data_IF_186301726265
#
_entry.id   IF_186301726265
#
_cell.length_a   1.000
_cell.length_b   1.000
_cell.length_c   1.000
_cell.angle_alpha   90.00
_cell.angle_beta   90.00
_cell.angle_gamma   90.00
#
_symmetry.space_group_name_H-M   'P 1'
#
loop_
_entity.id
_entity.type
_entity.pdbx_description
1 polymer ?
#
# COMPACT_ATOMS: atom_id res chain seq x y z
N UNK A 1 8.33 5.70 14.98
CA UNK A 1 8.18 7.32 14.81
C UNK A 1 8.26 7.20 13.34
N UNK A 2 7.59 8.44 12.91
CA UNK A 2 7.92 8.64 11.22
C UNK A 2 9.05 9.28 10.88
N UNK A 3 9.80 8.97 9.74
CA UNK A 3 11.16 9.41 9.48
C UNK A 3 10.96 10.92 8.54
N UNK A 4 11.93 11.48 8.04
CA UNK A 4 11.69 12.84 7.65
C UNK A 4 11.19 12.44 6.06
N UNK A 5 11.36 11.42 5.42
CA UNK A 5 10.96 11.25 4.00
C UNK A 5 9.46 10.85 4.08
N UNK A 6 9.28 9.88 5.28
CA UNK A 6 7.29 9.61 4.53
C UNK A 6 7.09 10.87 5.61
N UNK A 7 7.24 11.86 6.29
CA UNK A 7 6.63 12.81 6.69
C UNK A 7 6.67 14.04 5.91
N UNK A 8 7.33 14.06 4.68
CA UNK A 8 7.45 14.70 3.40
C UNK A 8 6.35 14.22 2.54
N UNK A 9 6.06 13.15 2.65
CA UNK A 9 4.98 12.35 1.77
C UNK A 9 3.80 13.01 2.49
N UNK A 10 3.67 12.89 3.86
CA UNK A 10 2.43 13.49 4.70
C UNK A 10 2.19 14.57 4.58
N UNK A 11 3.14 15.69 5.04
CA UNK A 11 3.57 17.07 4.42
C UNK A 11 2.57 17.31 3.13
N UNK A 12 3.19 17.22 1.97
CA UNK A 12 2.52 16.93 0.68
C UNK A 12 1.61 16.68 0.04
N UNK A 13 1.00 15.72 0.79
CA UNK A 13 -0.42 15.50 0.68
C UNK A 13 -1.21 15.91 1.27
N UNK A 14 -1.04 16.24 2.45
CA UNK A 14 -2.42 17.47 3.57
C UNK A 14 -2.33 18.79 2.53
N UNK A 15 -1.18 19.19 2.22
CA UNK A 15 -1.15 20.53 1.37
C UNK A 15 -1.91 20.21 -0.23
N UNK A 16 -1.17 19.35 -0.46
CA UNK A 16 -2.34 19.48 -2.32
C UNK A 16 -3.83 18.64 -1.86
N UNK A 17 -3.74 18.11 -0.80
CA UNK A 17 -5.20 17.16 -0.84
C UNK A 17 -6.24 17.80 -0.06
N UNK A 18 -5.75 18.16 0.82
CA UNK A 18 -6.32 18.44 2.09
C UNK A 18 -7.53 19.91 2.24
N UNK A 19 -8.21 20.21 2.20
CA UNK A 19 -8.94 21.42 2.21
C UNK A 19 -8.28 22.76 3.33
N UNK A 20 -7.82 22.48 4.70
CA UNK A 20 -7.29 22.82 5.95
C UNK A 20 -5.96 22.25 5.73
N UNK A 21 -4.68 21.44 4.77
CA UNK A 21 -3.65 20.72 5.03
C UNK A 21 -3.83 20.12 6.49
N UNK A 22 -2.53 20.61 6.77
CA UNK A 22 -1.92 20.24 8.29
C UNK A 22 -3.00 20.11 9.42
N UNK A 23 -3.59 21.54 9.57
CA UNK A 23 -4.72 21.66 10.78
C UNK A 23 -6.34 20.37 9.83
N UNK A 24 -5.99 19.64 9.02
CA UNK A 24 -7.35 19.44 9.07
C UNK A 24 -7.79 17.93 10.14
N UNK A 25 -8.49 17.12 10.24
CA UNK A 25 -9.13 16.38 10.76
C UNK A 25 -8.57 15.43 10.16
N UNK A 26 -8.86 14.79 8.87
CA UNK A 26 -8.04 14.29 7.85
C UNK A 26 -7.13 14.01 8.15
N UNK A 27 -5.87 14.65 8.40
CA UNK A 27 -4.05 14.66 8.32
C UNK A 27 -3.88 13.95 9.77
N UNK A 28 -5.43 14.60 10.90
CA UNK A 28 -4.60 14.15 12.40
C UNK A 28 -4.83 12.57 12.08
N UNK A 29 -6.39 12.34 11.74
CA UNK A 29 -7.08 10.73 11.54
C UNK A 29 -5.80 10.09 10.94
N UNK A 30 -5.07 10.77 9.82
CA UNK A 30 -3.82 9.63 8.91
C UNK A 30 -2.73 9.06 9.71
N UNK A 31 -2.34 10.26 10.50
CA UNK A 31 -1.17 10.41 10.92
C UNK A 31 -1.65 9.10 12.64
N UNK A 32 -2.66 9.11 12.96
CA UNK A 32 -2.66 9.26 14.11
C UNK A 32 -2.88 7.33 13.58
N UNK A 33 -3.74 7.09 12.47
CA UNK A 33 -3.80 6.06 11.98
C UNK A 33 -2.38 4.67 11.61
N UNK A 34 -1.50 5.41 11.21
CA UNK A 34 -0.01 5.10 10.59
C UNK A 34 0.46 4.90 12.29
N UNK A 35 1.11 6.00 13.27
CA UNK A 35 1.55 5.73 14.68
C UNK A 35 0.24 4.77 15.24
N UNK A 36 -0.47 4.70 14.99
CA UNK A 36 -0.87 3.32 15.63
C UNK A 36 -0.76 1.95 15.69
N UNK A 37 -0.22 1.41 14.82
CA UNK A 37 0.70 0.30 14.53
C UNK A 37 2.16 0.84 13.83
N UNK A 38 3.26 0.43 14.95
CA UNK A 38 4.48 0.00 15.02
C UNK A 38 5.12 -0.45 13.85
N UNK A 39 4.89 -1.73 13.07
CA UNK A 39 5.08 -2.53 12.18
C UNK A 39 4.50 -1.39 10.85
N UNK A 40 3.15 -1.24 10.70
CA UNK A 40 2.90 0.27 9.51
C UNK A 40 4.32 1.11 9.42
N UNK A 41 3.99 1.64 10.34
CA UNK A 41 4.72 2.47 10.56
C UNK A 41 6.32 2.63 10.28
N UNK A 42 6.94 1.78 10.33
CA UNK A 42 8.05 0.88 9.98
C UNK A 42 7.81 0.42 8.85
N UNK A 43 7.06 -0.42 8.08
CA UNK A 43 7.09 -0.61 6.77
C UNK A 43 6.60 0.84 5.39
N UNK A 44 5.96 1.70 6.41
CA UNK A 44 5.86 3.00 5.31
C UNK A 44 7.17 3.56 5.28
N UNK A 45 7.93 3.76 6.87
CA UNK A 45 9.06 4.70 6.66
C UNK A 45 10.06 3.88 5.68
N UNK A 46 9.87 2.68 5.52
CA UNK A 46 10.69 1.68 4.61
C UNK A 46 10.78 1.81 3.11
N UNK A 47 9.96 1.99 2.87
CA UNK A 47 8.66 1.82 1.44
C UNK A 47 9.01 3.82 1.36
N UNK A 48 9.35 4.35 2.29
CA UNK A 48 9.34 5.83 1.25
C UNK A 48 11.14 5.89 1.15
N UNK A 49 12.10 5.43 2.28
CA UNK A 49 13.54 5.52 2.38
C UNK A 49 14.06 4.62 0.99
N UNK A 50 13.20 3.88 0.36
CA UNK A 50 13.56 2.98 -1.09
C UNK A 50 13.07 3.91 -2.29
N UNK A 51 12.19 4.22 -2.07
CA UNK A 51 11.50 5.03 -3.20
C UNK A 51 10.29 4.18 -3.69
N UNK A 52 10.09 3.37 -2.59
CA UNK A 52 8.90 2.69 -3.34
C UNK A 52 7.52 3.30 -2.71
N UNK A 53 7.79 3.91 -2.18
CA UNK A 53 6.41 5.36 -1.97
C UNK A 53 6.92 6.64 -2.35
N UNK A 54 6.36 7.20 -2.88
CA UNK A 54 6.83 8.71 -3.55
C UNK A 54 5.64 9.87 -2.92
N UNK A 55 4.31 9.04 -2.83
CA UNK A 55 3.32 10.21 -3.16
C UNK A 55 1.87 9.70 -2.17
N UNK A 56 1.07 10.42 -1.47
CA UNK A 56 0.12 9.97 -1.18
C UNK A 56 -1.38 10.63 -2.01
N UNK A 57 -2.52 10.33 -2.35
CA UNK A 57 -3.40 11.00 -3.27
C UNK A 57 -4.83 10.60 -2.74
N UNK A 58 -6.17 11.29 -3.06
CA UNK A 58 -7.18 11.23 -2.91
C UNK A 58 -7.66 10.22 -4.18
N UNK A 59 -8.41 9.30 -3.60
CA UNK A 59 -8.81 8.24 -4.55
C UNK A 59 -10.30 8.84 -4.60
N UNK A 60 -10.62 8.55 -5.96
CA UNK A 60 -12.19 8.60 -6.55
C UNK A 60 -12.71 7.42 -6.67
N UNK A 61 -11.88 6.17 -6.75
CA UNK A 61 -12.68 4.69 -6.10
C UNK A 61 -13.58 4.75 -5.02
N UNK A 62 -14.85 4.55 -5.58
CA UNK A 62 -15.92 4.24 -4.61
C UNK A 62 -16.02 2.86 -3.66
N UNK A 63 -15.20 1.85 -4.81
CA UNK A 63 -15.10 0.86 -3.94
C UNK A 63 -13.69 0.57 -3.55
N UNK A 64 -13.02 1.24 -3.48
CA UNK A 64 -11.79 0.44 -2.52
C UNK A 64 -11.11 1.81 -1.12
N UNK A 65 -10.69 2.02 -0.22
CA UNK A 65 -10.94 2.87 0.61
C UNK A 65 -9.28 3.04 0.42
N UNK A 66 -8.34 1.85 -0.31
CA UNK A 66 -6.95 2.60 -0.32
C UNK A 66 -6.71 1.44 -1.41
N UNK A 67 -5.43 2.09 -2.11
CA UNK A 67 -4.53 1.64 -3.84
C UNK A 67 -3.32 1.54 -3.95
N UNK A 68 -2.50 0.81 -4.23
CA UNK A 68 -1.30 1.03 -4.52
C UNK A 68 -1.09 1.12 -5.97
N UNK A 69 -0.11 1.57 -6.89
CA UNK A 69 -0.01 1.72 -8.22
C UNK A 69 1.78 1.77 -7.57
N UNK A 70 1.90 0.85 -8.65
CA UNK A 70 3.75 0.57 -8.68
C UNK A 70 4.46 1.38 -9.18
N UNK A 71 3.74 1.87 -10.61
CA UNK A 71 4.73 3.05 -11.57
C UNK A 71 4.75 4.42 -11.37
N UNK A 72 3.59 4.63 -10.24
CA UNK A 72 3.54 6.00 -9.82
C UNK A 72 3.73 5.96 -8.71
N UNK A 73 4.49 4.66 -8.13
CA UNK A 73 4.81 4.61 -6.34
C UNK A 73 4.02 5.69 -5.67
N UNK A 74 2.81 5.63 -5.58
CA UNK A 74 1.42 6.40 -5.40
C UNK A 74 0.77 5.67 -4.21
N UNK A 75 0.24 5.31 -3.13
CA UNK A 75 -0.59 5.23 -2.38
C UNK A 75 -2.03 5.99 -2.37
N UNK A 76 -3.39 5.88 -3.17
CA UNK A 76 -4.70 6.53 -3.23
C UNK A 76 -5.45 6.19 -2.07
N UNK A 77 -6.12 6.97 -1.22
CA UNK A 77 -6.70 6.88 -0.44
C UNK A 77 -8.24 7.85 -0.65
N UNK A 78 -9.09 6.70 -0.52
CA UNK A 78 -10.68 7.41 -0.25
C UNK A 78 -10.80 8.39 1.20
N UNK A 79 -10.92 9.59 0.98
CA UNK A 79 -11.49 10.50 1.84
C UNK A 79 -12.33 9.83 3.10
N UNK A 80 -13.26 9.04 3.06
CA UNK A 80 -14.32 8.32 3.83
C UNK A 80 -12.96 7.50 5.09
N UNK A 81 -12.16 7.07 4.30
CA UNK A 81 -11.10 6.36 5.72
C UNK A 81 -10.65 7.28 6.33
N UNK A 82 -10.07 8.79 6.23
CA UNK A 82 -9.55 10.01 6.91
C UNK A 82 -10.47 10.54 7.95
N UNK A 83 -11.77 10.30 7.26
CA UNK A 83 -13.41 11.27 8.09
C UNK A 83 -13.56 10.86 9.37
N UNK A 84 -13.27 9.75 10.70
CA UNK A 84 -13.79 9.49 10.85
C UNK A 84 -12.34 8.28 11.82
N UNK A 85 -12.05 8.16 13.40
CA UNK A 85 -11.33 6.94 13.63
C UNK A 85 -12.27 5.68 13.93
N UNK A 86 -13.13 5.23 14.17
CA UNK A 86 -14.02 4.05 13.61
C UNK A 86 -13.42 2.63 12.62
N UNK A 87 -12.94 3.96 11.60
CA UNK A 87 -12.19 3.22 10.74
C UNK A 87 -10.95 3.00 10.91
N UNK A 88 -10.39 3.25 11.76
CA UNK A 88 -8.49 3.32 12.17
C UNK A 88 -7.94 1.64 11.87
N UNK A 89 -8.77 0.69 12.18
CA UNK A 89 -8.53 -0.75 12.34
C UNK A 89 -8.60 -0.95 11.48
N UNK A 90 -9.40 -1.01 10.71
CA UNK A 90 -9.65 -1.86 9.00
C UNK A 90 -8.72 -0.73 7.90
N UNK A 91 -8.52 0.54 8.03
CA UNK A 91 -7.46 1.84 7.24
C UNK A 91 -5.76 1.29 7.58
N UNK A 92 -5.37 0.65 8.69
CA UNK A 92 -4.32 0.09 9.11
C UNK A 92 -3.78 -1.25 8.43
N UNK A 93 -5.10 -2.05 8.42
CA UNK A 93 -5.14 -3.05 7.32
C UNK A 93 -4.91 -2.58 5.68
N UNK A 94 -5.32 -1.91 5.65
CA UNK A 94 -5.45 -1.54 4.21
C UNK A 94 -4.02 -0.68 3.75
N UNK A 95 -3.77 -0.07 4.73
CA UNK A 95 -2.38 0.35 4.34
C UNK A 95 -1.23 -0.15 4.30
N UNK A 96 -0.75 -1.22 5.33
CA UNK A 96 -0.18 -2.48 5.24
C UNK A 96 -0.37 -2.91 3.88
N UNK A 97 -1.69 -3.62 3.75
CA UNK A 97 -1.64 -4.35 2.51
C UNK A 97 -1.00 -3.71 0.97
N UNK A 98 -1.28 -2.33 1.19
CA UNK A 98 -0.89 -1.56 0.02
C UNK A 98 -0.23 -1.11 -0.01
N UNK A 99 1.07 -0.80 0.65
CA UNK A 99 2.27 -1.32 0.68
C UNK A 99 2.86 -2.08 0.48
N UNK A 100 2.99 -3.21 0.98
CA UNK A 100 3.55 -4.64 0.56
C UNK A 100 3.20 -4.68 -0.96
N UNK A 101 2.40 -4.50 -2.02
CA UNK A 101 2.11 -4.80 -3.35
C UNK A 101 3.79 -3.80 -3.57
N UNK A 102 4.06 -2.75 -2.91
CA UNK A 102 5.41 -2.10 -3.77
C UNK A 102 6.74 -2.99 -3.20
N UNK A 103 6.29 -3.35 -2.11
CA UNK A 103 7.32 -4.34 -1.86
C UNK A 103 7.79 -5.59 -2.21
N UNK A 104 6.57 -6.23 -2.99
CA UNK A 104 6.98 -7.38 -4.24
C UNK A 104 7.28 -6.84 -5.45
N UNK A 105 7.11 -6.14 -5.66
CA UNK A 105 7.11 -5.17 -6.91
C UNK A 105 8.22 -5.25 -7.00
N UNK A 106 9.11 -4.11 -6.44
CA UNK A 106 10.36 -4.08 -6.69
C UNK A 106 11.56 -5.00 -5.81
N UNK A 107 11.29 -5.51 -5.25
CA UNK A 107 12.17 -6.77 -4.18
C UNK A 107 11.77 -8.44 -4.69
N UNK A 108 10.73 -8.16 -5.02
CA UNK A 108 10.40 -10.29 -5.24
C UNK A 108 10.54 -10.10 -6.89
N UNK A 109 10.87 -9.58 -7.62
CA UNK A 109 10.68 -9.48 -9.45
C UNK A 109 9.33 -9.53 -9.76
N UNK A 110 8.63 -9.01 -9.44
CA UNK A 110 7.27 -9.15 -9.81
C UNK A 110 7.21 -7.98 -11.39
N UNK A 111 7.74 -7.03 -11.01
CA UNK A 111 8.55 -5.94 -12.16
C UNK A 111 8.90 -6.97 -13.96
N UNK A 112 10.16 -7.60 -13.40
CA UNK A 112 10.91 -8.49 -14.18
C UNK A 112 9.90 -9.12 -14.84
N UNK A 113 9.22 -10.28 -13.91
CA UNK A 113 8.21 -10.71 -14.17
C UNK A 113 7.22 -10.32 -15.12
N UNK A 114 6.50 -9.41 -14.94
CA UNK A 114 5.56 -8.33 -16.08
C UNK A 114 6.09 -8.29 -17.17
N UNK A 115 7.89 -7.55 -17.21
CA UNK A 115 8.34 -7.68 -18.39
C UNK A 115 8.97 -8.86 -19.60
N UNK A 116 9.06 -10.02 -18.68
CA UNK A 116 9.31 -11.06 -19.56
C UNK A 116 8.40 -11.40 -19.71
N UNK A 117 6.71 -11.44 -19.10
CA UNK A 117 5.70 -11.96 -19.81
C UNK A 117 5.45 -11.06 -21.08
N UNK A 118 5.02 -9.83 -20.79
CA UNK A 118 4.61 -9.05 -21.91
C UNK A 118 5.96 -9.45 -23.14
N UNK A 119 7.32 -9.13 -23.11
CA UNK A 119 7.87 -9.90 -23.75
C UNK A 119 7.87 -10.90 -24.42
N UNK A 120 7.33 -11.98 -23.82
CA UNK A 120 6.46 -13.32 -24.37
C UNK A 120 5.56 -13.32 -25.37
N UNK A 121 3.98 -12.44 -24.30
CA UNK A 121 2.82 -11.86 -25.22
C UNK A 121 3.45 -11.27 -26.43
N UNK A 122 4.37 -10.35 -26.71
CA UNK A 122 4.60 -9.90 -28.16
C UNK A 122 5.42 -10.62 -29.27
N UNK A 123 5.98 -11.53 -29.09
CA UNK A 123 6.99 -12.59 -29.58
C UNK A 123 5.61 -13.63 -29.99
N UNK A 124 4.31 -14.26 -29.51
CA UNK A 124 3.40 -15.26 -29.45
C UNK A 124 2.62 -14.31 -30.51
N UNK A 125 2.52 -12.88 -30.35
CA UNK A 125 1.83 -11.98 -31.20
C UNK A 125 2.03 -11.60 -32.72
N UNK A 126 3.43 -11.63 -32.37
CA UNK A 126 4.61 -11.19 -33.98
C UNK A 126 4.35 -12.64 -34.69
N UNK A 127 4.15 -14.00 -33.60
CA UNK A 127 4.65 -15.15 -34.52
C UNK A 127 3.31 -15.29 -35.55
N UNK A 128 4.28 -15.86 -36.73
CA UNK A 128 3.58 -16.34 -38.14
C UNK A 128 2.19 -17.59 -37.79
N UNK A 129 2.17 -18.20 -36.56
CA UNK A 129 1.62 -19.31 -36.06
C UNK A 129 -0.29 -18.81 -36.06
N UNK A 130 -0.87 -19.76 -36.88
CA UNK A 130 -2.05 -19.68 -37.33
C UNK A 130 -3.32 -19.46 -36.17
N UNK A 131 -2.93 -20.46 -35.17
CA UNK A 131 -3.35 -20.38 -34.06
C UNK A 131 -2.05 -19.77 -32.75
N UNK A 132 -2.60 -18.82 -32.06
CA UNK A 132 -1.73 -18.53 -30.78
C UNK A 132 -2.13 -18.71 -29.43
N UNK A 133 -1.09 -19.23 -28.77
CA UNK A 133 -1.22 -19.90 -27.14
C UNK A 133 -0.33 -18.89 -26.43
N UNK A 134 -1.15 -18.15 -25.37
CA UNK A 134 -0.57 -17.63 -24.27
C UNK A 134 -0.97 -17.99 -23.07
N UNK A 135 -1.46 -18.85 -22.89
CA UNK A 135 -1.67 -20.13 -21.95
C UNK A 135 -0.45 -19.87 -20.95
N UNK A 136 0.66 -20.10 -21.04
CA UNK A 136 1.92 -20.04 -20.19
C UNK A 136 2.23 -19.04 -19.80
N UNK A 137 2.48 -17.55 -20.22
CA UNK A 137 3.03 -16.34 -20.20
C UNK A 137 1.65 -15.98 -18.76
N UNK A 138 0.10 -16.29 -19.33
CA UNK A 138 -0.67 -15.12 -18.63
C UNK A 138 -1.16 -16.52 -17.14
N UNK A 139 -0.56 -18.02 -17.41
CA UNK A 139 -0.46 -18.44 -16.20
C UNK A 139 0.69 -17.81 -15.32
N UNK A 140 2.31 -17.60 -16.03
CA UNK A 140 3.15 -17.37 -15.02
C UNK A 140 2.67 -16.31 -14.34
N UNK A 141 1.97 -15.24 -15.03
CA UNK A 141 1.70 -13.84 -14.56
C UNK A 141 0.60 -13.84 -13.13
N UNK A 142 -0.50 -14.69 -13.47
CA UNK A 142 -1.07 -15.33 -12.68
C UNK A 142 -1.25 -16.09 -11.21
N UNK A 143 0.28 -16.23 -11.58
CA UNK A 143 0.69 -17.46 -9.93
C UNK A 143 1.70 -15.80 -9.36
N UNK A 144 2.19 -15.21 -10.34
CA UNK A 144 2.55 -14.17 -8.94
C UNK A 144 1.89 -13.06 -8.48
N UNK A 145 0.80 -12.97 -9.25
CA UNK A 145 -0.39 -12.14 -8.75
C UNK A 145 -0.74 -12.74 -7.49
N UNK A 146 -1.23 -14.17 -7.60
CA UNK A 146 -1.49 -15.09 -6.69
C UNK A 146 -0.65 -14.53 -5.13
N UNK A 147 0.33 -14.76 -5.57
CA UNK A 147 1.75 -14.79 -4.48
C UNK A 147 1.81 -13.28 -3.40
N UNK A 148 1.38 -12.12 -4.91
CA UNK A 148 1.91 -10.92 -4.11
C UNK A 148 0.49 -10.45 -3.21
N UNK A 149 -1.17 -11.10 -3.98
CA UNK A 149 -1.88 -10.79 -3.02
C UNK A 149 -2.29 -11.41 -1.13
N UNK A 150 -1.54 -12.87 -1.85
CA UNK A 150 -1.27 -13.76 -0.26
C UNK A 150 -0.19 -12.84 0.58
N UNK A 151 0.99 -12.49 0.60
CA UNK A 151 1.66 -11.86 1.13
C UNK A 151 0.94 -10.52 1.17
N UNK A 152 0.49 -9.48 0.63
CA UNK A 152 -0.33 -8.30 0.94
C UNK A 152 -1.48 -8.52 2.42
N UNK A 153 -1.66 -9.71 1.80
CA UNK A 153 -3.18 -9.90 2.97
C UNK A 153 -2.52 -10.63 4.91
N UNK A 154 -1.01 -11.13 4.26
CA UNK A 154 -0.21 -11.29 6.02
C UNK A 154 0.80 -9.75 6.09
N UNK A 155 0.87 -9.28 5.43
CA UNK A 155 1.31 -7.71 5.52
C UNK A 155 0.38 -6.79 6.58
N UNK A 156 -0.75 -6.66 5.77
CA UNK A 156 -1.97 -6.64 6.38
C UNK A 156 -2.63 -6.53 7.96
N UNK A 157 -2.81 -8.23 8.31
CA UNK A 157 -2.72 -8.74 9.22
C UNK A 157 -1.52 -8.34 10.63
N UNK A 158 -0.50 -8.64 10.26
CA UNK A 158 0.59 -7.61 10.90
C UNK A 158 0.90 -6.57 11.29
N UNK A 159 -0.20 -5.62 10.16
CA UNK A 159 -0.10 -4.30 10.86
C UNK A 159 -1.08 -3.99 11.78
N UNK A 160 -2.34 -4.87 12.00
CA UNK A 160 -3.27 -5.20 12.51
C UNK A 160 -2.85 -5.83 14.22
N UNK A 161 -2.70 -6.78 13.75
CA UNK A 161 -1.41 -7.14 14.89
C UNK A 161 -1.10 -6.23 16.26
N UNK A 162 0.25 -6.04 15.33
CA UNK A 162 0.68 -4.69 15.68
C UNK A 162 0.13 -3.33 16.53
N UNK A 163 -1.03 -3.14 15.49
CA UNK A 163 -1.73 -2.65 16.22
C UNK A 163 -2.53 -2.77 17.58
N UNK A 164 -3.05 -3.44 17.82
CA UNK A 164 -4.16 -4.73 18.93
C UNK A 164 -3.33 -4.52 19.97
N UNK A 165 -1.55 -4.44 19.78
CA UNK A 165 -0.96 -5.08 20.69
C UNK A 165 -0.34 -3.62 21.50
N UNK A 166 -0.36 -2.62 20.08
CA UNK A 166 -0.36 -1.02 21.39
C UNK A 166 -1.64 -0.96 22.39
N UNK A 167 -2.81 -1.12 21.55
CA UNK A 167 -3.86 -0.65 21.96
C UNK A 167 -4.20 -1.57 23.69
N UNK A 168 -3.61 -2.67 23.17
CA UNK A 168 -3.45 -3.20 24.74
C UNK A 168 -2.23 -3.09 26.20
N UNK A 169 -1.10 -2.65 25.01
CA UNK A 169 -0.48 -1.97 26.05
C UNK A 169 -0.90 -0.32 26.81
N UNK A 170 -1.57 0.28 26.27
CA UNK A 170 -2.30 1.91 26.76
C UNK A 170 -3.25 1.22 27.55
N UNK A 171 -4.30 0.51 27.38
CA UNK A 171 -4.77 -0.22 28.29
C UNK A 171 -4.33 -0.72 29.52
N UNK A 172 -3.49 -1.49 30.12
CA UNK A 172 -2.43 -2.04 31.11
C UNK A 172 -2.03 -0.53 31.97
N UNK A 173 -1.50 0.18 30.78
CA UNK A 173 -1.02 1.61 31.76
C UNK A 173 -1.91 2.62 32.25
N UNK A 174 -2.78 2.91 31.73
CA UNK A 174 -3.87 3.36 32.65
C UNK A 174 -4.90 2.95 33.46
N UNK A 175 -4.79 1.89 33.84
CA UNK A 175 -4.78 1.14 34.79
C UNK A 175 -3.78 0.81 36.03
N UNK A 176 -2.55 1.85 35.97
CA UNK A 176 -1.90 1.46 36.88
C UNK A 176 -1.92 3.48 37.42
#
# INVERSE_FOLDING_TARGET
>A
QINPQLQKILDDFAQNSLPNGKNSNEYRNLIATITASPVLTERLNTAAEKGYLDELAVSKNPNAGASYNAEEKRISIHLRMLQSQDKQKPFVFQLGHEIQHGFFYYEQGHKETENRVLAKVDKIAESDAKRKDYTKPLKDLQDAERKDEALAMIAGWNAVVSYEQKQQGKTKLSLQ
#
